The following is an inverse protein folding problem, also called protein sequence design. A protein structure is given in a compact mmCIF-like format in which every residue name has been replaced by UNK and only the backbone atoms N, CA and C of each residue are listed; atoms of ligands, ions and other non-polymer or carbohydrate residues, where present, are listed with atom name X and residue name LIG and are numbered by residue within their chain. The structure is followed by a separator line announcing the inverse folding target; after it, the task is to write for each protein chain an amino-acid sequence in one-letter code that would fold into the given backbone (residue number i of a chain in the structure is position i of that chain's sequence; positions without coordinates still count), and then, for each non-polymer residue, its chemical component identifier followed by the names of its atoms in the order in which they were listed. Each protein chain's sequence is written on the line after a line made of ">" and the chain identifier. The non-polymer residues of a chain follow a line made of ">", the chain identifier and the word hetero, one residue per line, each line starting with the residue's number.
data_IF_540896403433
#
_entry.id   IF_540896403433
#
_cell.length_a   1.000
_cell.length_b   1.000
_cell.length_c   1.000
_cell.angle_alpha   90.00
_cell.angle_beta   90.00
_cell.angle_gamma   90.00
#
_symmetry.space_group_name_H-M   'P 1'
#
loop_
_entity.id
_entity.type
_entity.pdbx_description
1 polymer ?
#
# COMPACT_ATOMS: atom_id res chain seq x y z
N UNK A 1 14.32 -45.48 -14.42
CA UNK A 1 15.35 -44.96 -14.98
C UNK A 1 15.15 -43.11 -14.72
N UNK A 2 15.27 -42.60 -13.38
CA UNK A 2 14.65 -41.26 -13.44
C UNK A 2 16.30 -40.43 -13.63
N UNK A 3 16.26 -39.95 -14.74
CA UNK A 3 17.47 -39.12 -15.23
C UNK A 3 17.52 -38.06 -13.91
N UNK A 4 18.11 -37.86 -13.69
CA UNK A 4 18.74 -36.94 -12.27
C UNK A 4 18.86 -36.03 -13.12
N UNK A 5 17.95 -35.16 -13.18
CA UNK A 5 18.21 -33.44 -13.56
C UNK A 5 19.53 -32.66 -12.66
N UNK A 6 20.25 -33.45 -12.45
CA UNK A 6 21.42 -32.45 -11.83
C UNK A 6 22.00 -32.14 -12.99
N UNK A 7 21.28 -31.19 -14.18
CA UNK A 7 22.33 -30.26 -14.99
C UNK A 7 23.23 -29.28 -13.66
N UNK A 8 23.97 -29.69 -13.65
CA UNK A 8 25.29 -28.28 -12.93
C UNK A 8 24.47 -27.40 -13.19
N UNK A 9 24.17 -26.36 -12.83
CA UNK A 9 23.50 -24.72 -13.11
C UNK A 9 25.11 -24.19 -13.00
N UNK A 10 25.72 -24.01 -13.79
CA UNK A 10 27.07 -23.35 -13.45
C UNK A 10 26.59 -21.73 -13.30
N UNK A 11 25.26 -21.45 -13.63
CA UNK A 11 25.26 -19.75 -12.94
C UNK A 11 25.08 -19.75 -11.63
N UNK A 12 24.68 -21.24 -10.65
CA UNK A 12 24.65 -20.67 -9.39
C UNK A 12 25.79 -20.74 -8.74
N UNK A 13 26.79 -21.25 -9.04
CA UNK A 13 28.79 -21.44 -8.94
C UNK A 13 28.87 -20.42 -8.89
N UNK A 14 28.79 -19.47 -9.76
CA UNK A 14 29.76 -18.06 -10.10
C UNK A 14 28.65 -17.01 -9.40
N UNK A 15 27.95 -17.29 -8.54
CA UNK A 15 26.92 -16.28 -7.85
C UNK A 15 27.29 -16.39 -6.40
N UNK A 16 27.75 -17.50 -5.84
CA UNK A 16 27.59 -17.88 -4.46
C UNK A 16 29.54 -17.68 -3.94
N UNK A 17 30.66 -17.29 -4.85
CA UNK A 17 31.89 -16.89 -4.73
C UNK A 17 32.13 -15.99 -3.69
N UNK A 18 31.31 -15.16 -4.15
CA UNK A 18 31.75 -13.53 -3.78
C UNK A 18 30.48 -13.38 -2.40
N UNK A 19 29.80 -14.36 -1.86
CA UNK A 19 28.49 -14.20 -1.10
C UNK A 19 29.03 -14.29 0.20
N UNK A 20 28.41 -13.20 1.19
CA UNK A 20 29.24 -13.29 2.72
C UNK A 20 27.69 -14.23 3.01
N UNK A 21 27.77 -15.20 4.45
CA UNK A 21 27.04 -15.22 5.46
C UNK A 21 26.53 -13.94 6.13
N UNK A 22 24.87 -14.00 6.32
CA UNK A 22 24.46 -12.66 6.84
C UNK A 22 23.87 -13.03 7.81
N UNK A 23 22.83 -13.83 7.93
CA UNK A 23 21.94 -14.58 8.73
C UNK A 23 21.50 -15.57 8.25
N UNK A 24 22.32 -16.85 8.57
CA UNK A 24 22.29 -18.00 8.21
C UNK A 24 20.72 -18.97 8.73
N UNK A 25 19.92 -18.16 9.65
CA UNK A 25 18.73 -18.78 10.12
C UNK A 25 17.37 -18.53 9.09
N UNK A 26 17.86 -16.90 8.39
CA UNK A 26 16.94 -16.88 7.70
C UNK A 26 17.60 -16.86 6.62
N UNK A 27 18.75 -17.66 5.81
CA UNK A 27 19.43 -18.39 4.42
C UNK A 27 19.92 -16.78 4.07
N UNK A 28 19.98 -15.73 4.27
CA UNK A 28 20.53 -14.35 4.43
C UNK A 28 22.39 -14.15 3.85
N UNK A 29 22.49 -13.70 2.95
CA UNK A 29 23.52 -13.56 2.47
C UNK A 29 23.88 -11.78 2.36
N UNK A 30 25.02 -11.28 2.21
CA UNK A 30 25.66 -10.23 1.35
C UNK A 30 26.12 -10.19 0.44
N UNK A 31 25.81 -9.89 -0.81
CA UNK A 31 26.25 -9.66 -2.03
C UNK A 31 27.10 -8.63 -1.96
N UNK A 32 28.85 -8.46 -2.64
CA UNK A 32 29.33 -7.29 -2.80
C UNK A 32 28.56 -6.68 -4.55
N UNK A 33 28.08 -5.21 -4.38
CA UNK A 33 27.53 -4.94 -5.25
C UNK A 33 29.06 -4.21 -6.07
N UNK A 34 28.96 -4.38 -7.16
CA UNK A 34 29.92 -4.42 -8.60
C UNK A 34 29.37 -3.23 -9.66
N UNK A 35 29.50 -1.62 -8.99
CA UNK A 35 29.12 -0.74 -9.97
C UNK A 35 30.57 -0.35 -10.95
N UNK A 36 30.06 0.14 -12.21
CA UNK A 36 31.11 0.75 -13.09
C UNK A 36 29.83 1.76 -13.81
N UNK A 37 31.16 3.06 -13.88
CA UNK A 37 30.45 3.92 -14.70
C UNK A 37 30.56 3.92 -16.35
N UNK A 38 29.87 4.29 -16.96
CA UNK A 38 30.27 3.94 -18.20
C UNK A 38 30.41 5.71 -18.50
N UNK A 39 30.84 6.48 -19.70
CA UNK A 39 31.02 7.56 -19.96
C UNK A 39 31.19 7.73 -21.53
N UNK A 40 29.79 8.29 -22.71
CA UNK A 40 29.56 8.00 -23.88
C UNK A 40 29.85 9.75 -24.40
N UNK A 41 31.18 10.02 -24.99
CA UNK A 41 30.96 10.95 -25.53
C UNK A 41 30.09 10.90 -26.79
N UNK A 42 29.68 12.55 -27.11
CA UNK A 42 28.68 12.53 -28.05
C UNK A 42 28.99 13.48 -28.93
N UNK A 43 28.97 13.26 -30.10
CA UNK A 43 29.19 14.12 -31.26
C UNK A 43 28.57 15.66 -31.66
N UNK A 44 29.10 16.89 -31.88
CA UNK A 44 28.45 17.85 -32.21
C UNK A 44 28.22 17.56 -33.50
N UNK A 45 26.51 17.40 -33.22
CA UNK A 45 25.88 16.63 -34.55
C UNK A 45 25.65 17.93 -35.28
N UNK A 46 26.04 18.20 -36.21
CA UNK A 46 26.10 19.42 -37.66
C UNK A 46 24.87 19.52 -37.87
N UNK A 47 24.01 18.31 -38.51
CA UNK A 47 22.19 18.11 -38.46
C UNK A 47 21.35 18.94 -37.39
N UNK A 48 20.52 19.82 -38.01
CA UNK A 48 19.22 19.67 -36.94
C UNK A 48 18.05 18.68 -37.04
N UNK A 49 18.02 17.75 -36.13
CA UNK A 49 17.12 16.80 -35.80
C UNK A 49 17.83 15.19 -36.02
N UNK A 50 18.66 15.18 -35.79
CA UNK A 50 20.05 13.90 -35.77
C UNK A 50 19.70 13.88 -33.65
N UNK A 51 19.58 12.44 -33.71
CA UNK A 51 19.18 11.85 -32.42
C UNK A 51 19.96 10.54 -32.02
N UNK A 52 20.82 10.32 -30.89
CA UNK A 52 21.50 9.05 -30.64
C UNK A 52 20.57 8.53 -29.80
N UNK A 53 19.79 7.80 -30.30
CA UNK A 53 18.62 6.76 -29.30
C UNK A 53 19.94 5.94 -28.17
N UNK A 54 19.57 5.98 -27.08
CA UNK A 54 19.30 5.76 -25.59
C UNK A 54 19.65 4.31 -25.71
N UNK A 55 18.77 3.61 -26.55
CA UNK A 55 18.92 2.32 -26.45
C UNK A 55 20.12 1.36 -27.13
N UNK A 56 20.31 2.31 -28.71
CA UNK A 56 21.46 1.90 -29.26
C UNK A 56 22.71 1.51 -29.17
N UNK A 57 23.03 2.94 -27.88
CA UNK A 57 24.15 3.08 -27.35
C UNK A 57 23.79 2.09 -26.26
N UNK A 58 22.93 1.60 -25.19
CA UNK A 58 23.07 0.35 -24.85
C UNK A 58 23.24 -1.23 -25.30
N UNK A 59 22.52 -1.43 -26.58
CA UNK A 59 22.44 -2.83 -27.34
C UNK A 59 24.23 -2.75 -27.78
N UNK A 60 24.91 -1.58 -28.29
CA UNK A 60 26.05 -1.38 -28.58
C UNK A 60 27.08 -1.78 -27.37
N UNK A 61 26.90 -1.00 -26.18
CA UNK A 61 27.66 -1.47 -25.46
C UNK A 61 27.76 -2.43 -24.93
N UNK A 62 26.05 -3.66 -24.98
CA UNK A 62 25.98 -5.10 -24.03
C UNK A 62 26.90 -5.95 -25.94
N UNK A 63 26.82 -5.65 -26.80
CA UNK A 63 27.08 -6.17 -28.24
C UNK A 63 28.86 -6.05 -27.72
N UNK A 64 29.48 -5.10 -26.88
CA UNK A 64 31.28 -5.09 -27.52
C UNK A 64 31.56 -5.26 -25.51
N UNK A 65 31.02 -6.15 -25.05
CA UNK A 65 31.16 -6.72 -23.66
C UNK A 65 31.08 -8.33 -23.58
N UNK A 66 30.35 -8.58 -24.77
CA UNK A 66 30.55 -10.13 -25.12
C UNK A 66 31.69 -11.19 -24.65
N UNK A 67 31.62 -12.10 -24.10
CA UNK A 67 30.30 -12.74 -23.46
C UNK A 67 30.22 -12.71 -22.03
N UNK A 68 30.67 -11.54 -21.58
CA UNK A 68 30.06 -10.76 -19.82
C UNK A 68 28.49 -10.13 -20.32
N UNK A 69 28.12 -9.99 -19.03
CA UNK A 69 26.55 -9.78 -18.90
C UNK A 69 26.30 -8.81 -18.32
N UNK A 70 25.23 -7.84 -18.20
CA UNK A 70 25.60 -6.70 -17.33
C UNK A 70 23.81 -7.50 -16.58
N UNK A 71 24.46 -7.07 -15.12
CA UNK A 71 22.66 -7.32 -13.82
C UNK A 71 21.77 -6.02 -14.09
N UNK A 72 22.37 -4.66 -14.29
CA UNK A 72 21.60 -3.63 -14.99
C UNK A 72 22.55 -3.06 -15.83
N UNK A 73 21.62 -1.72 -15.87
CA UNK A 73 22.31 -0.65 -16.55
C UNK A 73 21.38 0.41 -16.88
N UNK A 74 21.72 1.53 -16.39
CA UNK A 74 20.57 2.89 -16.12
C UNK A 74 21.66 4.08 -16.88
N UNK A 75 20.73 5.12 -16.63
CA UNK A 75 21.05 6.40 -17.30
C UNK A 75 21.89 6.98 -15.91
N UNK A 76 22.33 7.87 -15.66
CA UNK A 76 22.77 8.27 -14.19
C UNK A 76 22.75 9.83 -14.35
N UNK A 77 23.64 10.32 -15.66
CA UNK A 77 23.47 11.99 -15.70
C UNK A 77 23.49 11.87 -17.44
N UNK A 78 23.10 12.79 -18.04
CA UNK A 78 23.15 13.28 -19.58
C UNK A 78 22.96 14.44 -19.73
N UNK A 79 24.33 15.23 -20.53
CA UNK A 79 24.64 16.48 -21.08
C UNK A 79 24.58 16.55 -22.81
N UNK A 80 24.75 17.46 -23.13
CA UNK A 80 24.84 18.01 -24.70
C UNK A 80 25.96 17.41 -25.26
N UNK A 81 27.26 17.09 -24.52
CA UNK A 81 28.33 16.69 -24.77
C UNK A 81 28.43 15.32 -24.25
N UNK A 82 27.83 13.97 -23.42
CA UNK A 82 28.43 13.30 -22.44
C UNK A 82 26.54 12.69 -21.66
N UNK A 83 26.92 11.20 -22.07
CA UNK A 83 25.72 10.46 -21.48
C UNK A 83 26.64 9.76 -20.68
N UNK A 84 26.13 9.43 -19.04
CA UNK A 84 26.84 8.66 -17.93
C UNK A 84 25.71 7.44 -17.76
N UNK A 85 26.50 6.50 -17.89
CA UNK A 85 25.52 5.08 -17.56
C UNK A 85 26.13 4.98 -15.89
N UNK A 86 25.54 4.35 -15.32
CA UNK A 86 25.50 3.13 -14.31
C UNK A 86 25.41 1.80 -14.57
N UNK A 87 26.68 0.89 -14.48
CA UNK A 87 26.32 -0.37 -14.84
C UNK A 87 26.66 -1.48 -13.57
N UNK A 88 25.78 -1.98 -13.36
CA UNK A 88 26.25 -3.54 -11.97
C UNK A 88 26.04 -4.77 -13.14
N UNK A 89 27.45 -5.25 -12.52
CA UNK A 89 28.33 -6.72 -12.76
C UNK A 89 27.92 -7.12 -11.59
N UNK A 90 27.95 -8.97 -12.20
CA UNK A 90 27.85 -10.01 -11.41
C UNK A 90 29.06 -9.90 -10.38
N UNK A 91 30.11 -9.86 -10.47
CA UNK A 91 31.11 -9.88 -9.62
C UNK A 91 32.07 -8.88 -9.81
N UNK A 92 33.62 -9.17 -9.43
CA UNK A 92 34.70 -8.11 -9.44
C UNK A 92 35.34 -8.79 -10.65
N UNK A 93 35.48 -10.09 -10.88
CA UNK A 93 36.22 -10.31 -12.54
C UNK A 93 35.64 -9.75 -13.62
N UNK A 94 34.25 -9.98 -13.40
CA UNK A 94 33.15 -9.19 -14.51
C UNK A 94 33.90 -7.66 -14.65
N UNK A 95 34.29 -6.64 -13.51
CA UNK A 95 34.30 -5.58 -13.41
C UNK A 95 35.77 -5.08 -13.94
N UNK A 96 36.59 -5.94 -13.65
CA UNK A 96 37.82 -5.98 -14.69
C UNK A 96 38.07 -6.13 -15.88
N UNK A 97 37.34 -7.03 -16.50
CA UNK A 97 37.18 -7.71 -17.43
C UNK A 97 36.69 -6.39 -18.65
N UNK A 98 35.38 -5.92 -17.92
CA UNK A 98 34.66 -4.61 -18.66
C UNK A 98 35.29 -3.60 -19.20
N UNK A 99 36.25 -3.32 -18.21
CA UNK A 99 36.58 -1.77 -17.62
C UNK A 99 37.51 -2.28 -19.33
N UNK A 100 38.54 -3.50 -19.16
CA UNK A 100 39.45 -3.48 -19.69
C UNK A 100 38.97 -3.67 -21.53
N UNK A 101 37.61 -3.27 -21.75
CA UNK A 101 37.65 -3.64 -23.13
C UNK A 101 36.80 -2.66 -23.56
N UNK A 102 36.01 -1.70 -22.88
CA UNK A 102 35.46 -0.31 -22.86
C UNK A 102 35.98 0.54 -22.29
N UNK A 103 37.01 0.64 -21.88
CA UNK A 103 37.64 2.20 -21.35
C UNK A 103 38.93 2.38 -23.03
N UNK A 104 38.77 3.65 -23.32
CA UNK A 104 39.41 3.62 -24.51
C UNK A 104 38.73 3.60 -25.97
N UNK A 105 37.57 2.34 -25.31
CA UNK A 105 36.34 1.93 -27.39
C UNK A 105 36.38 3.01 -27.58
N UNK A 106 35.68 2.58 -28.92
CA UNK A 106 35.17 3.89 -29.83
C UNK A 106 33.82 3.03 -30.64
N UNK A 107 32.63 3.89 -29.88
CA UNK A 107 31.35 3.33 -30.73
C UNK A 107 31.15 3.94 -32.46
N UNK A 108 31.22 3.45 -33.36
CA UNK A 108 30.37 3.26 -34.83
C UNK A 108 28.64 3.59 -34.44
N UNK A 109 28.10 4.79 -34.55
CA UNK A 109 26.60 5.30 -34.95
C UNK A 109 26.07 5.37 -35.95
N UNK A 110 25.19 4.86 -36.20
CA UNK A 110 24.56 5.33 -37.69
C UNK A 110 23.98 6.57 -37.60
N UNK A 111 24.26 7.51 -38.65
CA UNK A 111 24.38 8.74 -38.65
C UNK A 111 25.31 9.45 -38.31
N UNK A 112 26.24 9.06 -37.31
CA UNK A 112 26.99 9.70 -36.73
C UNK A 112 28.58 9.60 -37.84
N UNK A 113 29.35 10.58 -38.01
CA UNK A 113 30.47 10.90 -38.73
C UNK A 113 31.61 10.18 -37.93
N UNK A 114 32.06 10.64 -36.74
CA UNK A 114 33.03 10.60 -35.87
C UNK A 114 32.63 9.27 -34.88
N UNK A 115 33.53 8.62 -34.39
CA UNK A 115 32.99 7.84 -33.31
C UNK A 115 32.80 8.35 -32.17
N UNK A 116 31.91 7.68 -31.34
CA UNK A 116 32.02 8.00 -30.28
C UNK A 116 32.46 7.16 -28.90
N UNK A 117 33.47 8.35 -28.36
CA UNK A 117 34.76 7.70 -27.45
C UNK A 117 33.91 7.17 -25.96
N UNK A 118 34.46 6.29 -25.51
CA UNK A 118 33.81 5.40 -24.52
C UNK A 118 34.91 5.75 -23.30
N UNK A 119 34.73 6.27 -22.23
CA UNK A 119 35.57 5.74 -20.83
C UNK A 119 34.77 4.78 -20.10
N UNK A 120 35.83 3.87 -19.21
CA UNK A 120 34.37 3.02 -18.45
C UNK A 120 35.81 2.98 -16.84
N UNK A 121 35.17 3.20 -15.71
CA UNK A 121 35.70 3.33 -14.78
C UNK A 121 34.82 3.01 -13.39
N UNK A 122 35.53 1.84 -12.19
CA UNK A 122 34.31 1.56 -11.27
C UNK A 122 33.63 2.60 -10.75
N UNK A 123 32.63 2.74 -10.29
CA UNK A 123 31.76 3.27 -10.04
C UNK A 123 32.25 3.99 -8.65
N UNK A 124 31.93 5.38 -8.48
CA UNK A 124 32.15 5.68 -6.75
C UNK A 124 30.97 5.34 -5.74
N UNK A 125 30.72 4.50 -4.91
CA UNK A 125 29.89 4.46 -4.23
C UNK A 125 29.27 5.78 -3.60
N UNK A 126 27.80 5.86 -3.61
CA UNK A 126 27.47 7.24 -3.07
C UNK A 126 27.12 6.87 -1.61
N UNK A 127 27.46 5.34 -0.97
CA UNK A 127 27.10 4.93 0.58
C UNK A 127 28.18 6.04 1.72
N UNK A 128 27.35 6.53 2.42
CA UNK A 128 27.51 7.12 3.29
C UNK A 128 29.22 7.14 4.07
N UNK A 129 30.06 7.78 3.96
CA UNK A 129 31.51 7.82 4.65
C UNK A 129 31.40 8.10 6.11
N UNK A 130 32.80 7.73 6.79
CA UNK A 130 33.10 8.42 8.05
C UNK A 130 32.83 9.84 7.99
N UNK A 131 33.90 10.90 6.69
CA UNK A 131 34.13 11.93 6.74
C UNK A 131 32.16 12.45 6.65
N UNK A 132 30.77 11.88 6.46
CA UNK A 132 29.76 12.26 5.60
C UNK A 132 29.09 12.30 7.21
N UNK A 133 29.07 11.49 7.96
CA UNK A 133 28.00 11.51 9.23
C UNK A 133 28.95 12.50 10.37
N UNK A 134 30.37 12.48 10.33
CA UNK A 134 30.92 13.17 11.10
C UNK A 134 31.04 14.72 10.75
N UNK A 135 30.65 14.69 9.52
CA UNK A 135 30.71 16.59 9.29
C UNK A 135 29.04 16.67 9.61
N UNK A 136 28.07 15.64 9.39
CA UNK A 136 26.61 16.43 9.67
C UNK A 136 26.14 16.49 10.97
N UNK A 137 27.16 15.52 11.76
CA UNK A 137 26.73 16.13 13.20
C UNK A 137 27.65 17.09 13.90
N UNK A 138 28.37 17.01 12.94
CA UNK A 138 29.97 18.47 13.62
C UNK A 138 28.81 19.62 13.23
N UNK A 139 28.27 19.55 11.92
CA UNK A 139 27.76 21.26 11.40
C UNK A 139 26.50 21.37 11.68
N UNK A 140 25.60 20.34 12.16
CA UNK A 140 24.27 20.36 12.69
C UNK A 140 23.97 20.87 14.35
N UNK A 141 23.74 22.70 14.46
CA UNK A 141 23.81 23.59 15.71
C UNK A 141 22.34 22.42 16.31
N UNK A 142 21.45 22.20 16.13
CA UNK A 142 20.52 21.10 16.31
C UNK A 142 20.54 20.10 16.71
N UNK A 143 21.84 19.46 17.30
CA UNK A 143 21.97 18.40 17.63
C UNK A 143 23.07 18.08 18.63
N UNK A 144 22.67 16.97 19.79
CA UNK A 144 23.47 17.44 20.86
C UNK A 144 24.14 15.92 20.64
N UNK A 145 25.33 15.38 20.49
CA UNK A 145 26.05 14.17 20.51
C UNK A 145 26.27 13.23 21.50
N UNK A 146 25.43 14.19 22.71
CA UNK A 146 25.44 13.14 24.17
C UNK A 146 24.40 12.37 24.11
N UNK A 147 23.49 12.49 23.09
CA UNK A 147 22.09 12.24 23.08
C UNK A 147 21.96 11.12 22.09
N UNK A 148 21.33 10.13 22.44
CA UNK A 148 21.45 9.13 21.82
C UNK A 148 20.30 9.66 20.31
N UNK A 149 20.89 8.60 19.38
CA UNK A 149 19.59 9.49 18.19
C UNK A 149 20.22 10.90 17.71
N UNK A 150 21.07 11.37 18.24
CA UNK A 150 21.24 13.06 17.84
C UNK A 150 23.24 12.76 17.64
N UNK A 151 23.56 11.43 17.72
CA UNK A 151 24.92 11.09 17.09
C UNK A 151 25.17 9.96 15.75
N UNK A 152 26.01 9.83 15.59
CA UNK A 152 26.44 8.58 15.00
C UNK A 152 25.96 7.02 15.34
N UNK A 153 24.79 6.59 16.16
CA UNK A 153 24.42 5.69 16.67
C UNK A 153 23.29 5.08 15.71
N UNK A 154 22.51 5.88 14.99
CA UNK A 154 21.20 5.38 14.46
C UNK A 154 20.86 4.87 12.76
N UNK A 155 21.16 3.96 12.02
CA UNK A 155 21.39 3.52 11.18
C UNK A 155 19.36 3.21 10.25
N UNK A 156 19.47 3.94 9.02
CA UNK A 156 18.25 3.73 8.66
C UNK A 156 18.66 2.89 7.39
N UNK A 157 17.52 1.93 7.20
CA UNK A 157 17.33 1.08 6.09
C UNK A 157 16.16 1.38 5.13
N UNK A 158 15.91 1.02 3.91
CA UNK A 158 14.81 1.69 3.38
C UNK A 158 14.64 0.68 2.48
N UNK A 159 13.16 0.39 1.78
CA UNK A 159 12.55 -0.83 1.17
C UNK A 159 13.28 -2.09 1.28
N UNK A 160 13.30 -2.94 2.33
CA UNK A 160 13.07 -4.31 2.73
C UNK A 160 12.07 -4.94 2.44
N UNK A 161 12.37 -6.08 2.13
CA UNK A 161 11.27 -7.12 1.41
C UNK A 161 10.26 -7.50 2.97
N UNK A 162 9.02 -7.28 3.40
CA UNK A 162 8.39 -7.49 4.34
C UNK A 162 8.09 -8.61 4.60
N UNK A 163 8.41 -10.18 3.52
CA UNK A 163 8.11 -11.54 3.49
C UNK A 163 9.55 -12.15 4.03
N UNK A 164 10.25 -11.43 3.91
CA UNK A 164 11.69 -11.87 4.29
C UNK A 164 12.10 -12.10 5.87
N UNK A 165 10.92 -10.70 6.57
CA UNK A 165 11.10 -10.22 7.89
C UNK A 165 10.14 -10.26 8.74
N UNK A 166 8.95 -11.08 8.24
CA UNK A 166 7.50 -11.40 8.69
C UNK A 166 7.95 -12.19 10.56
N UNK A 167 7.00 -11.31 11.01
CA UNK A 167 6.91 -12.13 12.05
C UNK A 167 6.03 -13.72 11.63
N UNK A 168 6.73 -14.55 12.65
CA UNK A 168 5.98 -15.77 12.85
C UNK A 168 4.82 -15.63 13.47
N UNK A 169 4.20 -14.89 14.26
CA UNK A 169 3.09 -14.67 14.73
C UNK A 169 1.87 -14.32 13.88
N UNK A 170 2.50 -12.78 13.58
CA UNK A 170 2.07 -12.04 12.78
C UNK A 170 2.52 -12.25 11.51
N UNK A 171 1.58 -12.59 10.09
CA UNK A 171 2.23 -13.17 8.85
C UNK A 171 1.80 -12.01 8.00
N UNK A 172 1.81 -10.79 8.85
CA UNK A 172 1.47 -9.67 7.55
C UNK A 172 2.57 -8.64 7.75
N UNK A 173 3.45 -8.57 8.98
CA UNK A 173 4.14 -7.28 9.48
C UNK A 173 5.38 -7.73 9.51
N UNK A 174 6.50 -7.30 9.65
CA UNK A 174 7.87 -7.51 9.45
C UNK A 174 7.92 -7.57 11.46
N UNK A 175 8.83 -7.88 11.44
CA UNK A 175 9.43 -8.43 13.40
C UNK A 175 10.37 -7.30 13.51
N UNK A 176 10.24 -6.53 14.52
CA UNK A 176 11.35 -5.94 15.34
C UNK A 176 12.27 -6.56 15.93
N UNK A 177 11.87 -7.67 16.71
CA UNK A 177 12.81 -8.75 17.33
C UNK A 177 13.61 -9.44 16.69
N UNK A 178 12.84 -9.81 15.46
CA UNK A 178 14.13 -10.66 14.16
C UNK A 178 14.68 -9.78 13.85
N UNK A 179 14.62 -8.63 13.29
CA UNK A 179 15.46 -7.19 12.82
C UNK A 179 16.55 -6.99 13.90
N UNK A 180 15.92 -6.94 15.23
CA UNK A 180 16.93 -6.74 16.47
C UNK A 180 17.97 -8.12 16.60
N UNK A 181 17.06 -9.28 16.65
CA UNK A 181 18.35 -10.58 16.43
C UNK A 181 19.63 -10.51 15.39
N UNK A 182 18.94 -9.77 14.29
CA UNK A 182 20.08 -10.50 12.95
C UNK A 182 20.67 -8.88 13.03
N UNK A 183 20.56 -7.63 13.42
CA UNK A 183 21.67 -6.58 13.29
C UNK A 183 22.72 -6.37 15.19
N UNK A 184 22.33 -7.67 15.92
CA UNK A 184 22.77 -7.54 17.01
C UNK A 184 24.59 -8.10 16.99
N UNK A 185 24.73 -8.63 15.86
CA UNK A 185 25.54 -9.36 15.44
C UNK A 185 27.24 -8.10 15.17
N UNK A 186 26.03 -7.06 14.73
CA UNK A 186 26.98 -5.43 15.20
C UNK A 186 27.62 -5.05 16.53
N UNK A 187 26.78 -5.44 17.17
CA UNK A 187 27.10 -4.96 18.72
C UNK A 187 25.40 -4.70 19.50
N UNK A 188 25.14 -4.18 20.37
CA UNK A 188 24.19 -4.18 21.23
C UNK A 188 22.87 -3.08 20.57
N UNK A 189 21.94 -3.30 20.48
CA UNK A 189 20.39 -2.61 20.19
C UNK A 189 20.51 -1.82 20.88
N UNK A 190 20.11 -0.66 20.95
CA UNK A 190 19.08 0.05 21.88
C UNK A 190 17.65 0.28 21.44
N UNK A 191 17.44 0.88 20.22
CA UNK A 191 16.06 0.47 19.52
C UNK A 191 15.98 0.08 18.60
N UNK A 192 15.07 -0.58 18.14
CA UNK A 192 14.80 -0.40 17.12
C UNK A 192 13.18 0.38 16.31
N UNK A 193 12.85 0.45 15.28
CA UNK A 193 11.25 1.15 14.78
C UNK A 193 11.25 0.78 13.57
N UNK A 194 10.00 0.17 13.56
CA UNK A 194 9.37 0.39 11.83
C UNK A 194 8.49 0.91 11.84
N UNK A 195 8.24 2.43 11.23
CA UNK A 195 7.07 2.96 10.96
C UNK A 195 5.78 2.68 10.15
N UNK A 196 6.11 1.38 9.54
CA UNK A 196 4.99 0.87 9.10
C UNK A 196 4.11 -0.39 9.77
N UNK A 197 4.83 -0.91 11.13
CA UNK A 197 4.40 -1.51 11.83
C UNK A 197 3.10 -0.54 12.77
N UNK A 198 2.89 0.67 12.80
CA UNK A 198 2.28 1.56 13.94
C UNK A 198 0.83 1.89 12.13
N UNK A 199 -0.21 1.48 12.59
CA UNK A 199 -1.29 2.10 11.75
C UNK A 199 -1.66 3.58 11.85
N UNK A 200 -1.34 4.23 13.15
CA UNK A 200 -1.25 5.55 13.51
C UNK A 200 -0.45 6.40 12.78
N UNK A 201 0.77 5.80 12.42
CA UNK A 201 1.78 7.15 12.13
C UNK A 201 0.99 7.14 10.53
N UNK A 202 0.96 6.27 9.92
CA UNK A 202 -0.16 7.23 8.60
C UNK A 202 -0.81 8.53 8.97
N UNK A 203 -1.30 8.83 9.86
CA UNK A 203 -2.28 9.99 10.75
C UNK A 203 -1.24 10.92 11.40
N UNK A 204 -0.37 10.67 11.46
CA UNK A 204 1.03 11.52 12.36
C UNK A 204 1.45 12.55 11.12
N UNK A 205 2.06 13.83 11.30
CA UNK A 205 2.57 14.60 10.67
C UNK A 205 4.12 14.28 10.27
N UNK A 206 4.25 14.25 9.15
CA UNK A 206 5.52 13.92 8.24
C UNK A 206 6.64 14.03 9.71
N UNK A 207 7.25 15.16 9.93
CA UNK A 207 8.46 15.28 11.33
C UNK A 207 8.06 14.37 12.37
N UNK A 208 6.86 13.38 12.44
CA UNK A 208 6.73 12.74 13.83
C UNK A 208 6.39 10.93 13.25
N UNK A 209 6.17 10.97 12.25
CA UNK A 209 5.19 9.77 11.61
C UNK A 209 6.54 8.70 11.57
N UNK A 210 7.93 9.38 11.29
CA UNK A 210 9.30 8.47 10.54
C UNK A 210 9.14 7.57 9.32
N UNK A 211 8.06 7.78 8.24
CA UNK A 211 7.94 7.36 7.10
C UNK A 211 8.51 8.40 6.48
N UNK A 212 9.31 7.95 5.71
CA UNK A 212 9.82 8.71 4.42
C UNK A 212 9.23 8.29 3.19
N UNK A 213 8.65 9.27 3.15
CA UNK A 213 7.49 9.14 1.42
C UNK A 213 8.38 9.14 0.49
N UNK A 214 9.36 7.93 0.05
CA UNK A 214 10.22 8.14 -0.79
C UNK A 214 10.03 6.91 -2.20
N UNK A 215 8.67 6.35 -2.16
CA UNK A 215 8.09 5.27 -3.51
C UNK A 215 6.87 5.52 -3.52
N UNK A 216 6.61 4.79 -4.67
CA UNK A 216 5.14 4.70 -5.32
C UNK A 216 4.17 4.11 -3.63
N UNK A 217 2.50 4.34 -3.94
CA UNK A 217 1.71 3.72 -3.43
C UNK A 217 1.83 2.26 -2.46
N UNK A 218 2.13 1.89 -4.10
CA UNK A 218 1.92 0.02 -3.94
C UNK A 218 3.10 -0.30 -3.48
N UNK A 219 4.65 0.41 -3.33
CA UNK A 219 5.48 -0.58 -2.67
C UNK A 219 5.12 -0.61 -1.24
N UNK A 220 4.55 0.15 -0.58
CA UNK A 220 4.35 0.30 1.23
C UNK A 220 3.51 -1.25 1.45
N UNK A 221 3.04 -1.97 0.23
CA UNK A 221 2.32 -3.58 0.31
C UNK A 221 3.67 -4.52 0.36
N UNK A 222 4.51 -4.26 0.09
CA UNK A 222 6.24 -5.48 -0.26
C UNK A 222 6.97 -5.12 0.16
N UNK A 223 7.17 -3.74 0.91
CA UNK A 223 8.57 -2.97 1.06
C UNK A 223 8.68 -2.15 2.37
N UNK A 224 9.06 -2.45 3.36
CA UNK A 224 9.39 -1.41 4.89
C UNK A 224 10.51 -0.54 4.66
N UNK A 225 10.25 0.37 5.66
CA UNK A 225 11.89 0.71 6.15
C UNK A 225 12.03 0.57 7.48
N UNK A 226 13.10 0.90 7.91
CA UNK A 226 13.35 0.29 9.50
C UNK A 226 14.44 1.40 10.19
N UNK A 227 14.47 1.42 11.38
CA UNK A 227 15.71 2.22 12.27
C UNK A 227 16.13 1.49 13.32
N UNK A 228 17.62 1.60 12.97
CA UNK A 228 18.09 0.44 14.49
C UNK A 228 19.34 1.39 14.95
N UNK A 229 18.73 1.59 16.01
CA UNK A 229 20.17 2.58 16.79
C UNK A 229 20.89 1.37 17.67
N UNK A 230 22.20 1.86 17.63
CA UNK A 230 23.16 0.83 18.32
C UNK A 230 23.48 1.51 19.81
N UNK A 231 24.22 1.29 21.03
CA UNK A 231 24.13 1.74 22.57
C UNK A 231 25.34 2.09 21.76
N UNK A 232 26.53 2.01 21.01
CA UNK A 232 28.01 2.00 21.01
C UNK A 232 28.01 2.75 19.41
N UNK A 233 28.90 3.63 19.18
CA UNK A 233 29.48 3.53 18.03
C UNK A 233 30.01 3.24 17.72
N UNK A 234 31.10 1.99 18.19
CA UNK A 234 31.74 1.15 17.26
C UNK A 234 30.68 0.56 16.48
N UNK A 235 29.74 -0.42 17.26
CA UNK A 235 28.77 -1.00 16.79
C UNK A 235 28.26 -0.57 15.47
N UNK A 236 27.48 0.91 15.34
CA UNK A 236 26.87 1.77 14.32
C UNK A 236 28.25 1.53 13.05
N UNK A 237 29.79 1.46 13.30
CA UNK A 237 30.69 1.90 12.58
C UNK A 237 30.78 0.57 11.85
N UNK A 238 30.60 -0.78 12.37
CA UNK A 238 30.77 -1.74 11.86
C UNK A 238 29.59 -2.41 11.06
N UNK A 239 28.69 -2.10 11.59
CA UNK A 239 27.24 -2.37 10.66
C UNK A 239 27.43 -1.30 9.65
N UNK A 240 28.02 0.17 9.14
CA UNK A 240 28.19 0.87 8.20
C UNK A 240 28.93 0.32 7.38
N UNK A 241 30.41 -0.35 7.92
CA UNK A 241 30.97 -0.94 7.20
C UNK A 241 31.03 -2.17 6.04
N UNK A 242 30.05 -3.00 7.46
CA UNK A 242 29.93 -4.57 6.73
C UNK A 242 28.58 -4.39 5.18
N UNK A 243 27.66 -3.34 5.83
CA UNK A 243 26.91 -3.06 4.72
C UNK A 243 27.14 -2.62 3.25
N UNK A 244 28.08 -1.64 3.86
CA UNK A 244 28.62 -1.00 2.36
C UNK A 244 29.13 -1.50 0.95
N UNK A 245 28.27 -1.17 0.24
CA UNK A 245 28.40 -1.51 -0.80
C UNK A 245 28.17 -3.07 -1.17
N UNK A 246 27.68 -3.45 -0.45
CA UNK A 246 26.66 -4.95 -0.31
C UNK A 246 25.21 -5.02 -1.06
N UNK A 247 24.79 -6.03 -1.39
CA UNK A 247 23.61 -6.10 -1.39
C UNK A 247 22.71 -7.60 -0.25
N UNK A 248 21.82 -7.36 -0.17
CA UNK A 248 21.25 -8.56 0.94
C UNK A 248 20.37 -9.53 -0.38
N UNK A 249 20.92 -10.83 -0.37
CA UNK A 249 20.13 -11.63 -0.77
C UNK A 249 19.53 -12.86 -0.04
N UNK A 250 18.88 -13.60 -0.26
CA UNK A 250 18.06 -14.76 0.52
C UNK A 250 17.92 -16.13 0.08
N UNK A 251 18.60 -16.84 0.04
CA UNK A 251 18.63 -18.52 -0.73
C UNK A 251 17.62 -18.84 -0.28
N UNK A 252 16.39 -19.46 -1.13
CA UNK A 252 15.57 -20.09 -0.82
C UNK A 252 15.63 -21.69 -1.01
N UNK A 253 14.33 -22.18 -0.79
CA UNK A 253 14.54 -24.12 -0.45
C UNK A 253 15.33 -24.31 -1.68
N UNK A 254 14.74 -24.02 -2.76
CA UNK A 254 14.64 -24.59 -4.50
C UNK A 254 16.30 -24.13 -4.48
N UNK A 255 17.16 -24.00 -3.93
CA UNK A 255 19.05 -23.24 -3.96
C UNK A 255 19.08 -22.65 -5.17
N UNK A 256 17.82 -21.72 -5.45
CA UNK A 256 17.41 -19.93 -5.93
C UNK A 256 17.57 -19.20 -5.52
N UNK A 257 18.47 -18.88 -5.76
CA UNK A 257 19.21 -17.63 -4.93
C UNK A 257 18.72 -16.08 -5.40
N UNK A 258 17.24 -15.57 -4.69
CA UNK A 258 15.93 -14.38 -4.70
C UNK A 258 17.23 -13.80 -4.34
N UNK A 259 17.74 -13.00 -5.59
CA UNK A 259 18.86 -11.58 -5.37
C UNK A 259 17.11 -10.38 -5.37
N UNK A 260 16.71 -10.25 -4.36
CA UNK A 260 16.15 -9.11 -4.33
C UNK A 260 16.83 -7.88 -4.15
N UNK A 261 16.08 -6.72 -5.41
CA UNK A 261 16.96 -5.56 -6.12
C UNK A 261 17.03 -4.53 -4.38
N UNK A 262 17.27 -5.31 -3.20
CA UNK A 262 18.10 -4.50 -2.09
C UNK A 262 19.55 -4.20 -2.33
N UNK A 263 19.72 -3.25 -3.02
CA UNK A 263 20.88 -2.24 -2.75
C UNK A 263 20.90 -2.07 -1.14
N UNK A 264 21.64 -2.99 -0.39
CA UNK A 264 22.36 -2.49 0.78
C UNK A 264 22.91 -0.97 1.12
N UNK A 265 23.11 -0.06 -0.39
CA UNK A 265 23.33 1.35 -0.66
C UNK A 265 21.99 2.50 -0.32
N UNK A 266 21.28 1.34 0.29
CA UNK A 266 19.36 2.21 0.65
C UNK A 266 20.27 2.24 2.61
N UNK A 267 21.49 1.98 2.77
CA UNK A 267 21.82 1.95 4.14
C UNK A 267 22.47 4.01 4.54
N UNK A 268 21.50 4.64 4.81
CA UNK A 268 21.65 5.69 5.81
C UNK A 268 22.30 5.81 6.91
N UNK A 269 22.38 6.96 7.77
CA UNK A 269 22.70 7.09 8.87
C UNK A 269 21.71 8.11 8.71
N UNK A 270 20.78 8.10 10.52
CA UNK A 270 19.73 8.81 10.60
C UNK A 270 19.65 10.22 11.13
N UNK A 271 19.21 11.41 10.05
CA UNK A 271 19.69 12.83 9.90
C UNK A 271 18.48 13.24 11.22
N UNK A 272 17.09 12.55 11.26
CA UNK A 272 16.53 12.93 11.81
C UNK A 272 15.36 13.63 13.54
N UNK A 273 16.49 12.73 14.23
CA UNK A 273 16.61 12.31 15.67
C UNK A 273 15.24 11.02 15.63
N UNK A 274 15.34 10.50 14.60
CA UNK A 274 13.81 9.42 14.41
C UNK A 274 13.60 8.51 15.79
N UNK A 275 14.91 8.41 16.43
CA UNK A 275 15.31 7.59 17.78
C UNK A 275 15.96 8.33 18.75
N UNK A 276 15.53 9.48 18.58
CA UNK A 276 15.74 10.47 19.86
C UNK A 276 15.07 9.97 20.94
N UNK A 277 15.18 10.67 22.06
CA UNK A 277 13.96 10.17 23.15
C UNK A 277 12.93 11.47 23.27
N UNK A 278 13.54 12.78 22.61
CA UNK A 278 12.10 13.72 22.51
C UNK A 278 11.35 13.40 21.09
N UNK A 279 11.75 13.10 20.32
CA UNK A 279 11.05 12.43 19.12
C UNK A 279 10.45 11.24 19.55
N UNK A 280 10.98 10.15 20.02
CA UNK A 280 9.59 8.96 20.70
C UNK A 280 8.73 9.36 21.77
N UNK A 281 9.15 10.45 22.68
CA UNK A 281 7.92 10.78 23.40
C UNK A 281 6.84 11.79 22.40
N UNK A 282 7.15 12.65 21.72
CA UNK A 282 6.58 13.21 21.08
C UNK A 282 5.27 12.53 20.20
N UNK A 283 6.27 11.35 19.60
CA UNK A 283 5.28 10.34 18.91
C UNK A 283 4.42 9.50 19.59
N UNK A 284 5.11 9.22 20.68
CA UNK A 284 4.23 8.56 22.11
C UNK A 284 2.77 9.38 22.35
N UNK A 285 2.84 10.84 22.59
CA UNK A 285 1.74 11.68 22.92
C UNK A 285 0.77 11.88 21.84
N UNK A 286 1.51 11.93 20.66
CA UNK A 286 0.32 11.59 19.26
C UNK A 286 -0.24 10.84 19.18
N UNK A 287 -0.07 9.63 19.46
CA UNK A 287 -0.09 8.06 18.91
C UNK A 287 -1.43 8.13 20.62
N UNK A 288 -1.35 8.68 21.41
CA UNK A 288 -2.10 8.32 22.62
C UNK A 288 -3.62 9.38 22.20
N UNK A 289 -2.98 10.24 21.49
CA UNK A 289 -3.91 11.23 21.34
C UNK A 289 -5.21 10.43 20.14
N UNK A 290 -4.27 10.50 19.19
CA UNK A 290 -5.37 9.67 18.10
C UNK A 290 -6.14 8.24 18.34
N UNK A 291 -5.46 7.48 19.37
CA UNK A 291 -6.08 6.07 19.65
C UNK A 291 -7.47 7.02 20.52
N UNK A 292 -7.36 7.88 21.44
CA UNK A 292 -8.58 8.36 22.19
C UNK A 292 -9.48 9.06 21.17
N UNK A 293 -9.35 9.79 20.46
CA UNK A 293 -9.98 9.96 18.90
C UNK A 293 -11.04 9.01 18.25
N UNK A 294 -10.37 7.86 17.88
CA UNK A 294 -11.33 6.73 17.28
C UNK A 294 -11.84 6.16 18.31
N UNK A 295 -11.39 5.78 20.05
CA UNK A 295 -12.49 5.65 20.92
C UNK A 295 -13.76 6.16 21.22
N UNK A 296 -13.57 7.79 21.15
CA UNK A 296 -14.77 8.73 21.51
C UNK A 296 -15.35 8.66 20.03
N UNK A 297 -14.47 8.12 18.69
CA UNK A 297 -15.72 7.95 17.20
C UNK A 297 -16.10 6.91 17.65
N UNK A 298 -15.55 5.41 17.76
CA UNK A 298 -16.69 4.34 18.17
C UNK A 298 -17.73 4.57 19.32
N UNK A 299 -17.48 4.74 19.70
CA UNK A 299 -18.11 4.84 21.13
C UNK A 299 -19.37 6.11 20.82
N UNK A 300 -19.61 7.00 19.92
CA UNK A 300 -20.34 8.17 18.90
C UNK A 300 -20.93 7.12 18.44
N UNK A 301 -21.00 6.11 17.45
CA UNK A 301 -21.42 5.55 16.56
C UNK A 301 -22.40 4.31 17.13
N UNK A 302 -21.49 3.42 18.01
CA UNK A 302 -21.74 3.03 19.05
C UNK A 302 -23.65 3.19 19.50
N UNK A 303 -23.25 4.67 20.24
CA UNK A 303 -24.85 5.05 20.87
C UNK A 303 -25.74 5.71 19.56
N UNK A 304 -25.28 6.22 18.36
CA UNK A 304 -26.57 6.77 17.61
C UNK A 304 -26.73 5.56 17.02
N UNK A 305 -26.41 4.09 16.88
CA UNK A 305 -26.98 2.62 16.42
C UNK A 305 -27.84 2.11 17.67
N UNK A 306 -27.49 2.70 18.49
CA UNK A 306 -28.67 2.44 20.00
C UNK A 306 -29.58 2.99 19.73
N UNK A 307 -29.46 4.06 19.71
CA UNK A 307 -30.56 5.44 19.54
C UNK A 307 -31.56 5.07 18.66
N UNK A 308 -30.65 4.32 17.48
CA UNK A 308 -31.49 4.38 16.38
C UNK A 308 -32.42 2.78 16.34
N UNK A 309 -32.01 1.87 16.76
CA UNK A 309 -32.40 0.52 17.53
C UNK A 309 -33.76 0.61 18.31
N UNK A 310 -33.27 1.55 19.40
CA UNK A 310 -34.36 2.47 20.64
C UNK A 310 -35.78 3.03 20.12
N UNK A 311 -35.62 4.33 18.78
CA UNK A 311 -36.76 4.57 18.28
C UNK A 311 -37.10 3.28 17.10
N UNK A 312 -36.55 2.38 16.46
CA UNK A 312 -37.48 1.65 15.98
C UNK A 312 -37.82 0.81 16.61
N UNK A 313 -37.91 0.43 17.78
CA UNK A 313 -38.60 -0.24 18.32
C UNK A 313 -39.60 -0.13 19.58
N UNK A 314 -39.55 0.92 19.75
CA UNK A 314 -40.52 1.94 19.75
C UNK A 314 -41.62 2.81 18.66
N UNK A 315 -41.51 2.70 17.89
CA UNK A 315 -42.02 2.40 16.29
C UNK A 315 -43.10 1.70 15.78
N UNK A 316 -42.03 -0.07 15.46
CA UNK A 316 -42.87 -0.92 15.61
C UNK A 316 -44.26 -1.35 16.71
N UNK A 317 -43.24 -1.39 18.21
CA UNK A 317 -44.44 -1.72 19.09
C UNK A 317 -45.70 -0.48 19.17
N UNK A 318 -45.53 0.96 18.07
CA UNK A 318 -46.57 1.75 17.91
C UNK A 318 -47.50 1.38 16.62
N UNK A 319 -46.64 0.70 15.69
CA UNK A 319 -47.72 0.37 14.88
C UNK A 319 -48.67 -0.92 15.09
N UNK A 320 -47.73 -1.58 15.87
CA UNK A 320 -48.35 -2.92 16.53
C UNK A 320 -49.95 -2.37 17.26
N UNK A 321 -49.38 -1.81 17.68
CA UNK A 321 -50.78 -1.30 18.33
C UNK A 321 -51.75 -0.48 17.77
N UNK A 322 -51.30 0.32 16.49
CA UNK A 322 -52.49 0.66 15.91
C UNK A 322 -53.01 -0.32 15.14
N UNK A 323 -52.56 -1.34 14.98
CA UNK A 323 -53.23 -2.58 14.22
C UNK A 323 -54.02 -3.40 14.93
N UNK A 324 -53.66 -3.26 16.11
CA UNK A 324 -54.41 -4.06 16.88
C UNK A 324 -55.62 -3.10 17.42
N UNK A 325 -55.78 -2.13 17.18
CA UNK A 325 -56.74 -1.25 17.54
C UNK A 325 -57.88 -1.31 16.52
N UNK A 326 -57.36 -1.48 15.13
CA UNK A 326 -58.23 -1.15 14.25
C UNK A 326 -58.56 -2.44 13.68
N UNK A 327 -57.89 -3.41 14.42
CA UNK A 327 -58.33 -5.01 13.82
C UNK A 327 -60.09 -5.09 15.05
N UNK A 328 -59.52 -4.09 16.23
CA UNK A 328 -60.83 -4.18 17.15
C UNK A 328 -62.08 -3.82 17.02
N UNK A 329 -61.85 -2.13 16.10
CA UNK A 329 -62.95 -1.66 15.67
C UNK A 329 -63.41 -2.32 14.80
N UNK A 330 -62.43 -2.84 14.06
CA UNK A 330 -63.08 -4.04 12.31
C UNK A 330 -64.48 -5.01 13.34
N UNK A 331 -63.86 -5.47 14.27
CA UNK A 331 -64.61 -6.73 15.02
C UNK A 331 -65.41 -6.06 15.98
N UNK A 332 -65.78 -5.31 16.18
CA UNK A 332 -66.97 -4.08 16.85
C UNK A 332 -68.08 -4.00 16.16
N UNK A 333 -67.50 -3.38 14.47
CA UNK A 333 -68.17 -3.38 14.05
C UNK A 333 -69.26 -4.25 13.20
N UNK A 334 -68.55 -5.29 12.56
CA UNK A 334 -69.28 -6.51 12.15
C UNK A 334 -69.69 -7.03 13.64
N UNK A 335 -69.82 -7.27 14.79
CA UNK A 335 -70.30 -7.90 15.89
C UNK A 335 -72.27 -6.89 15.86
N UNK A 336 -71.87 -5.17 15.78
CA UNK A 336 -73.37 -4.49 15.62
C UNK A 336 -73.68 -4.97 14.71
N UNK A 337 -73.62 -5.31 12.96
CA UNK A 337 -74.26 -5.90 12.36
C UNK A 337 -74.95 -7.08 12.48
N UNK A 338 -74.42 -8.00 12.65
CA UNK A 338 -74.93 -9.02 12.91
C UNK A 338 -76.49 -9.23 13.82
N UNK A 339 -76.41 -8.84 14.78
CA UNK A 339 -77.72 -8.32 15.23
C UNK A 339 -79.08 -7.84 14.86
N UNK A 340 -78.70 -7.34 13.63
CA UNK A 340 -79.24 -6.90 12.76
C UNK A 340 -79.95 -7.40 11.81
N UNK A 341 -79.18 -8.74 11.21
CA UNK A 341 -79.30 -9.62 10.32
C UNK A 341 -80.21 -10.62 11.16
N UNK A 342 -80.05 -10.68 12.63
CA UNK A 342 -80.60 -11.64 13.16
C UNK A 342 -82.30 -11.83 13.72
N UNK A 343 -81.94 -10.34 14.07
CA UNK A 343 -83.68 -9.87 14.58
C UNK A 343 -84.65 -9.38 12.98
N UNK A 344 -84.07 -9.74 11.77
CA UNK A 344 -84.88 -9.91 10.78
C UNK A 344 -85.14 -12.04 10.53
N UNK A 345 -85.45 -12.39 11.32
CA UNK A 345 -85.75 -13.64 11.56
C UNK A 345 -87.11 -14.27 12.53
N UNK A 346 -87.69 -13.30 13.27
CA UNK A 346 -88.51 -14.24 13.54
C UNK A 346 -90.21 -13.37 13.60
N UNK A 347 -90.41 -13.09 12.45
CA UNK A 347 -91.90 -13.29 12.48
C UNK A 347 -92.40 -13.12 10.92
N UNK A 348 -92.92 -14.19 10.36
CA UNK A 348 -94.05 -14.33 8.99
C UNK A 348 -93.25 -13.36 7.60
N UNK A 349 -92.76 -14.70 6.43
CA UNK A 349 -93.51 -14.48 5.50
C UNK A 349 -92.36 -15.13 4.59
N UNK A 350 -92.40 -16.54 4.08
CA UNK A 350 -91.90 -16.99 2.88
C UNK A 350 -91.87 -15.83 1.50
N UNK A 351 -91.47 -15.07 1.83
CA UNK A 351 -90.96 -14.45 0.57
C UNK A 351 -89.61 -13.08 0.63
N UNK A 352 -89.65 -12.99 1.93
CA UNK A 352 -88.86 -11.37 2.19
C UNK A 352 -87.33 -12.42 2.56
N UNK A 353 -86.97 -12.88 2.67
CA UNK A 353 -85.61 -13.79 2.68
C UNK A 353 -84.68 -13.54 1.68
N UNK A 354 -84.85 -13.75 0.15
CA UNK A 354 -84.29 -13.87 -0.77
C UNK A 354 -84.12 -12.11 -1.63
N UNK A 355 -85.07 -11.45 -0.94
CA UNK A 355 -84.95 -9.80 -0.96
C UNK A 355 -83.99 -9.24 -0.42
N UNK A 356 -84.11 -9.69 1.25
CA UNK A 356 -83.26 -8.50 2.10
C UNK A 356 -81.69 -9.46 1.85
N UNK A 357 -81.36 -10.35 1.92
CA UNK A 357 -79.68 -11.30 1.61
C UNK A 357 -79.42 -10.34 0.11
N UNK A 358 -80.33 -9.97 -0.75
CA UNK A 358 -79.27 -9.40 -2.12
C UNK A 358 -79.15 -8.24 -1.98
N UNK A 359 -79.93 -7.48 -1.25
CA UNK A 359 -80.22 -5.91 -1.14
C UNK A 359 -78.86 -5.72 -0.20
N UNK A 360 -78.56 -6.70 0.87
CA UNK A 360 -77.31 -6.40 2.00
C UNK A 360 -76.18 -6.67 1.12
N UNK A 361 -76.13 -7.99 1.02
CA UNK A 361 -74.74 -8.37 -0.38
C UNK A 361 -74.47 -7.03 -1.21
N UNK A 362 -75.45 -6.93 -2.21
CA UNK A 362 -75.25 -5.58 -3.07
C UNK A 362 -74.62 -4.28 -2.37
N UNK A 363 -75.49 -4.14 -0.83
CA UNK A 363 -74.70 -2.93 -0.12
C UNK A 363 -73.51 -3.09 0.25
N UNK A 364 -73.27 -4.22 0.89
CA UNK A 364 -72.07 -4.49 1.27
C UNK A 364 -70.71 -4.63 -0.37
N UNK A 365 -71.05 -5.10 -1.65
CA UNK A 365 -70.60 -4.88 -2.59
C UNK A 365 -70.27 -3.60 -2.72
N UNK A 366 -71.08 -2.67 -2.97
CA UNK A 366 -70.96 -1.40 -2.86
C UNK A 366 -70.15 -0.55 -2.36
N UNK A 367 -70.16 -0.67 -0.95
CA UNK A 367 -69.03 -0.17 0.23
C UNK A 367 -67.52 -0.95 -0.14
N UNK A 368 -67.61 -1.68 -0.43
CA UNK A 368 -66.19 -2.77 -0.70
C UNK A 368 -65.55 -2.12 -1.98
N UNK A 369 -66.73 -2.09 -3.37
CA UNK A 369 -66.40 -1.17 -4.33
C UNK A 369 -65.94 0.66 -4.06
N UNK A 370 -67.32 1.08 -2.75
CA UNK A 370 -66.30 2.32 -2.88
C UNK A 370 -65.04 2.68 -2.14
N UNK A 371 -64.33 1.26 -1.15
CA UNK A 371 -63.19 0.95 -0.90
C UNK A 371 -62.36 0.86 -1.64
N UNK A 372 -62.87 -0.07 -2.66
CA UNK A 372 -61.64 -0.29 -3.38
C UNK A 372 -62.02 1.04 -4.57
N UNK A 373 -62.61 2.27 -5.22
CA UNK A 373 -62.85 3.22 -5.88
C UNK A 373 -61.89 3.98 -4.91
N UNK A 374 -61.88 4.07 -3.37
CA UNK A 374 -61.51 4.91 -2.66
C UNK A 374 -59.51 4.48 -2.58
N UNK A 375 -59.13 3.18 -2.64
CA UNK A 375 -58.03 2.95 -2.88
C UNK A 375 -57.51 2.49 -3.80
N UNK A 376 -58.26 2.26 -5.03
CA UNK A 376 -57.63 2.87 -6.32
C UNK A 376 -57.94 4.25 -7.28
N UNK A 377 -59.15 4.81 -6.44
CA UNK A 377 -59.10 6.03 -6.70
C UNK A 377 -58.15 7.35 -5.56
N UNK A 378 -57.55 7.02 -4.50
CA UNK A 378 -56.52 7.45 -4.03
C UNK A 378 -55.37 6.50 -4.68
N UNK A 379 -55.21 4.75 -5.51
CA UNK A 379 -54.00 4.56 -6.64
C UNK A 379 -53.98 5.64 -7.59
N UNK A 380 -55.17 5.87 -8.15
CA UNK A 380 -55.45 6.78 -9.44
C UNK A 380 -55.32 7.89 -8.91
N UNK A 381 -55.68 8.55 -7.81
CA UNK A 381 -54.86 9.86 -7.79
C UNK A 381 -53.81 9.89 -7.66
N UNK A 382 -52.60 9.01 -6.92
CA UNK A 382 -51.52 8.81 -6.55
C UNK A 382 -50.99 8.52 -7.80
N UNK A 383 -51.64 7.48 -8.53
CA UNK A 383 -50.99 7.46 -10.53
C UNK A 383 -51.26 8.73 -11.02
N UNK A 384 -52.63 9.48 -10.95
CA UNK A 384 -52.39 10.70 -11.71
C UNK A 384 -51.88 11.89 -10.93
N UNK A 385 -51.46 11.43 -9.90
CA UNK A 385 -50.52 12.89 -9.23
C UNK A 385 -48.87 12.29 -9.80
N UNK A 386 -48.46 10.85 -9.82
CA UNK A 386 -47.34 10.76 -10.37
C UNK A 386 -47.59 10.88 -12.01
N UNK A 387 -48.31 10.51 -12.76
CA UNK A 387 -48.79 11.09 -13.81
C UNK A 387 -49.14 12.49 -14.80
N UNK A 388 -49.49 12.92 -13.71
CA UNK A 388 -49.25 14.84 -13.08
C UNK A 388 -47.82 15.27 -12.98
N UNK A 389 -47.15 14.75 -12.52
CA UNK A 389 -45.35 15.16 -12.03
C UNK A 389 -44.88 14.29 -13.42
N UNK A 390 -45.07 13.00 -13.87
CA UNK A 390 -44.71 12.99 -15.03
C UNK A 390 -44.43 13.90 -16.85
N UNK A 391 -46.12 14.23 -16.51
CA UNK A 391 -46.60 14.82 -18.02
C UNK A 391 -46.39 16.74 -17.95
N UNK A 392 -46.15 16.77 -16.63
CA UNK A 392 -45.60 18.33 -16.21
C UNK A 392 -43.97 17.97 -15.88
N UNK A 393 -43.57 16.94 -15.82
CA UNK A 393 -41.83 16.93 -16.09
C UNK A 393 -41.68 17.11 -17.89
N UNK A 394 -42.21 16.53 -18.51
CA UNK A 394 -42.09 15.89 -19.72
C UNK A 394 -42.79 17.13 -20.65
N UNK A 395 -43.83 18.04 -20.04
CA UNK A 395 -43.79 19.23 -21.03
C UNK A 395 -43.26 20.09 -19.87
N UNK A 396 -42.05 20.06 -19.38
CA UNK A 396 -40.65 20.87 -18.97
C UNK A 396 -39.55 20.55 -19.68
N UNK A 397 -39.55 19.22 -20.18
CA UNK A 397 -38.95 18.78 -21.18
C UNK A 397 -39.06 19.17 -22.59
N UNK A 398 -40.23 19.30 -22.72
CA UNK A 398 -40.33 19.79 -24.46
C UNK A 398 -40.34 21.63 -24.53
N UNK A 399 -40.35 22.22 -23.39
CA UNK A 399 -40.42 23.30 -24.35
C UNK A 399 -38.45 23.63 -23.31
N UNK A 400 -37.86 22.88 -23.22
CA UNK A 400 -35.92 23.20 -23.42
C UNK A 400 -36.02 22.56 -24.70
#
# INVERSE_FOLDING_TARGET
>A
MYLSWHRDMPELSFCLDEMEPFFEPLKLYLKPVVLLNISVSLPRLKQAGQSISNRDLIERIKKAIKPTELTSIRICAYTIDVIRFEVELSNRKALTKVINVLDGHSLKVVGCIEPLKIRAAKAKSSFPTRHDWDDFFRNTNNMDQMKPGERPDTIYLSKLPIDWFKDKKNNTLPSEDLLRQIFEQFGAIRCVDIPACDQYRKRMPPSISGIQNSGFPFAEETMFDVYIQFVEYVSFLRAMNGLRNMKLAKMMDNNVISETMIKVGMVDFDKTKHLADDSIQKRQLYRMQLIQEDQKKQQMKEKKEEDKMIKNLVAEKKEERNKRRLEKKESSHLKERQPECEKINTNTNVNCKTNFETDFMQSLLKEHEQRLRQRVGCFGYFLSLILSFFKNSYLILRKF
#
